data_IF_331369027708
#
_entry.id   IF_331369027708
#
_cell.length_a   1.000
_cell.length_b   1.000
_cell.length_c   1.000
_cell.angle_alpha   90.00
_cell.angle_beta   90.00
_cell.angle_gamma   90.00
#
_symmetry.space_group_name_H-M   'P 1'
#
loop_
_entity.id
_entity.type
_entity.pdbx_description
1 polymer ?
#
# COMPACT_ATOMS: atom_id res chain seq x y z
N UNK A 1 13.94 1.59 6.46
CA UNK A 1 12.72 1.08 5.87
C UNK A 1 11.58 1.88 5.68
N UNK A 2 10.71 2.37 4.88
CA UNK A 2 9.65 2.76 4.28
C UNK A 2 8.59 1.74 4.49
N UNK A 3 7.63 2.61 5.04
CA UNK A 3 6.06 1.95 4.95
C UNK A 3 5.55 2.61 4.21
N UNK A 4 4.53 1.87 3.03
CA UNK A 4 3.82 2.90 2.07
C UNK A 4 2.40 1.54 2.20
N UNK A 5 1.52 2.41 2.30
CA UNK A 5 -0.32 1.97 2.01
C UNK A 5 -0.70 2.45 0.82
N UNK A 6 -0.96 1.79 -0.01
CA UNK A 6 -1.88 1.51 -0.89
C UNK A 6 -3.37 2.11 -0.49
N UNK A 7 -4.20 3.05 -0.71
CA UNK A 7 -5.75 2.47 -0.47
C UNK A 7 -6.56 3.12 -2.01
N UNK A 8 -7.05 2.42 -2.54
CA UNK A 8 -7.72 2.36 -3.82
C UNK A 8 -8.34 1.14 -4.45
N UNK A 9 -9.56 1.95 -4.42
CA UNK A 9 -11.15 0.73 -4.66
C UNK A 9 -10.82 -0.51 -6.08
N UNK A 10 -10.27 0.11 -6.42
CA UNK A 10 -9.65 -0.63 -8.09
C UNK A 10 -8.44 -1.61 -8.05
N UNK A 11 -8.10 -3.01 -7.76
CA UNK A 11 -7.85 -3.57 -7.99
C UNK A 11 -6.27 -3.71 -8.85
N UNK A 12 -6.86 -3.49 -10.27
CA UNK A 12 -5.78 -3.38 -11.24
C UNK A 12 -5.14 -2.19 -11.26
N UNK A 13 -5.71 -0.90 -10.52
CA UNK A 13 -4.45 0.34 -10.31
C UNK A 13 -3.84 -0.30 -9.04
N UNK A 14 -4.25 -0.90 -8.09
CA UNK A 14 -3.54 -1.13 -6.87
C UNK A 14 -2.16 -1.98 -7.30
N UNK A 15 -2.56 -2.87 -8.50
CA UNK A 15 -1.12 -3.68 -8.65
C UNK A 15 -0.60 -2.90 -9.87
N UNK A 16 -1.04 -1.76 -10.20
CA UNK A 16 -0.20 -1.19 -11.31
C UNK A 16 0.67 -0.01 -10.28
N UNK A 17 0.17 0.46 -9.27
CA UNK A 17 1.02 1.01 -8.30
C UNK A 17 2.38 0.45 -7.65
N UNK A 18 1.64 -1.44 -7.45
CA UNK A 18 2.93 -2.00 -6.43
C UNK A 18 3.79 -2.27 -7.32
N UNK A 19 3.31 -2.64 -8.46
CA UNK A 19 4.72 -2.60 -9.82
C UNK A 19 5.14 -1.28 -10.13
N UNK A 20 4.80 -0.11 -10.40
CA UNK A 20 5.86 1.10 -9.80
C UNK A 20 6.53 1.36 -8.73
N UNK A 21 6.05 0.95 -7.54
CA UNK A 21 6.91 1.03 -6.58
C UNK A 21 8.09 0.63 -6.30
N UNK A 22 7.51 -1.10 -6.80
CA UNK A 22 8.83 -2.38 -7.24
C UNK A 22 10.22 -1.96 -8.31
N UNK A 23 10.25 -1.00 -8.86
CA UNK A 23 10.96 -0.53 -9.31
C UNK A 23 11.95 0.79 -8.98
N UNK A 24 11.39 1.35 -7.79
CA UNK A 24 12.07 2.09 -7.14
C UNK A 24 13.07 1.21 -6.17
N UNK A 25 14.58 2.21 -5.75
CA UNK A 25 15.52 1.57 -5.27
C UNK A 25 15.34 1.89 -3.70
N UNK A 26 15.58 0.76 -2.73
CA UNK A 26 15.02 0.95 -1.49
C UNK A 26 14.06 -0.19 -0.96
N UNK A 27 14.40 0.08 0.49
CA UNK A 27 13.48 -1.21 0.80
C UNK A 27 12.83 -0.65 1.10
N UNK A 28 11.25 -1.15 1.43
CA UNK A 28 10.15 -0.73 1.54
C UNK A 28 9.08 -1.53 1.89
N UNK A 29 8.28 -1.56 2.92
CA UNK A 29 6.87 -2.80 3.01
C UNK A 29 5.30 -2.08 2.63
N UNK A 30 5.00 -2.50 2.05
CA UNK A 30 4.12 -2.05 0.75
C UNK A 30 2.74 -3.23 1.30
N UNK A 31 1.67 -2.20 1.98
CA UNK A 31 0.18 -2.15 2.28
C UNK A 31 -0.82 -2.07 0.97
N UNK A 32 -1.81 -3.18 1.20
CA UNK A 32 -2.86 -2.31 0.38
C UNK A 32 -4.34 -2.43 1.59
N UNK A 33 -4.81 -1.73 0.89
CA UNK A 33 -6.33 -1.25 1.09
C UNK A 33 -7.09 -1.27 -0.14
N UNK A 34 -8.68 -1.46 0.19
CA UNK A 34 -9.73 -0.71 -0.80
C UNK A 34 -10.58 -0.03 -0.16
N UNK A 35 -10.07 0.40 0.46
CA UNK A 35 -11.05 1.49 1.04
C UNK A 35 -10.21 2.62 2.25
N UNK A 36 -10.74 3.40 2.96
CA UNK A 36 -10.49 4.21 4.20
C UNK A 36 -10.69 3.33 5.61
N UNK A 37 -11.44 2.80 5.34
CA UNK A 37 -12.02 1.89 6.78
C UNK A 37 -10.95 0.62 7.29
N UNK A 38 -10.85 -0.34 5.84
CA UNK A 38 -9.34 -0.83 6.03
C UNK A 38 -8.21 0.00 6.07
N UNK A 39 -7.78 1.05 5.43
CA UNK A 39 -6.79 2.17 5.55
C UNK A 39 -6.23 1.97 7.11
N UNK A 40 -7.37 2.28 7.66
CA UNK A 40 -7.11 2.78 9.09
C UNK A 40 -7.05 1.55 9.95
N UNK A 41 -7.72 0.64 10.01
CA UNK A 41 -7.38 -1.14 10.16
C UNK A 41 -5.74 -1.08 10.50
N UNK A 42 -5.08 -1.17 8.99
CA UNK A 42 -4.29 -1.41 8.83
C UNK A 42 -2.78 -0.24 9.71
N UNK A 43 -3.34 0.77 9.71
CA UNK A 43 -2.74 1.49 10.23
C UNK A 43 -2.70 1.06 12.19
N UNK A 44 -3.57 0.71 12.30
CA UNK A 44 -3.85 0.62 14.23
C UNK A 44 -2.78 -0.67 13.88
N UNK A 45 -2.83 -1.59 13.24
CA UNK A 45 -2.05 -2.67 13.70
C UNK A 45 -0.89 -2.53 13.57
N UNK A 46 -0.26 -1.56 12.41
CA UNK A 46 0.95 -1.49 12.24
C UNK A 46 1.65 -0.94 13.24
N UNK A 47 1.00 -0.10 14.19
CA UNK A 47 1.78 0.95 15.24
C UNK A 47 1.98 0.42 16.29
#
# INVERSE_FOLDING_TARGET
MTNVLIVDDEKIEREGLKYLLSREEGERNVFEASNGKQALQIIRSED
#
